data_IF_109282060050
#
_entry.id   IF_109282060050
#
_cell.length_a   1.000
_cell.length_b   1.000
_cell.length_c   1.000
_cell.angle_alpha   90.00
_cell.angle_beta   90.00
_cell.angle_gamma   90.00
#
_symmetry.space_group_name_H-M   'P 1'
#
loop_
_entity.id
_entity.type
_entity.pdbx_description
1 polymer ?
#
# COMPACT_ATOMS: atom_id res chain seq x y z
N UNK A 1 19.20 37.11 -50.57
CA UNK A 1 17.84 36.57 -51.11
C UNK A 1 17.87 35.14 -50.91
N UNK A 2 16.79 34.76 -50.15
CA UNK A 2 15.58 34.58 -49.83
C UNK A 2 14.94 34.06 -49.09
N UNK A 3 15.41 33.64 -47.50
CA UNK A 3 13.91 33.69 -46.97
C UNK A 3 13.12 32.54 -47.15
N UNK A 4 12.71 31.17 -46.01
CA UNK A 4 12.37 31.83 -44.50
C UNK A 4 11.39 30.49 -44.56
N UNK A 5 11.77 30.02 -43.19
CA UNK A 5 10.70 29.01 -42.62
C UNK A 5 10.86 27.36 -42.76
N UNK A 6 11.46 26.79 -41.30
CA UNK A 6 10.53 26.65 -39.95
C UNK A 6 10.25 25.37 -40.40
N UNK A 7 9.39 24.19 -39.11
CA UNK A 7 10.45 24.28 -38.07
C UNK A 7 9.82 22.45 -37.59
N UNK A 8 10.44 21.78 -36.12
CA UNK A 8 9.69 21.01 -35.73
C UNK A 8 10.84 19.38 -35.76
N UNK A 9 11.87 19.19 -35.20
CA UNK A 9 12.12 17.71 -34.31
C UNK A 9 10.79 16.98 -34.02
N UNK A 10 11.17 15.97 -34.06
CA UNK A 10 11.45 14.63 -32.63
C UNK A 10 11.32 13.43 -33.04
N UNK A 11 12.03 12.56 -32.74
CA UNK A 11 12.08 10.97 -32.38
C UNK A 11 13.47 10.44 -32.63
N UNK A 12 14.19 9.60 -32.31
CA UNK A 12 14.03 8.33 -31.25
C UNK A 12 15.76 8.24 -30.48
N UNK A 13 15.54 7.52 -29.34
CA UNK A 13 16.50 6.82 -28.68
C UNK A 13 18.00 6.09 -29.13
N UNK A 14 18.36 5.82 -27.67
CA UNK A 14 18.99 4.54 -27.25
C UNK A 14 20.70 4.83 -27.35
N UNK A 15 21.24 4.49 -26.37
CA UNK A 15 21.96 3.82 -25.36
C UNK A 15 23.52 3.57 -25.66
N UNK A 16 24.32 4.10 -24.70
CA UNK A 16 25.63 3.29 -23.52
C UNK A 16 26.53 3.30 -23.05
N UNK A 17 26.60 3.47 -22.15
CA UNK A 17 27.76 3.29 -21.20
C UNK A 17 28.43 4.44 -20.45
N UNK A 18 28.47 4.72 -19.41
CA UNK A 18 30.04 4.50 -18.48
C UNK A 18 31.18 5.94 -18.29
N UNK A 19 30.83 6.88 -17.36
CA UNK A 19 31.63 7.43 -16.81
C UNK A 19 30.95 8.84 -15.72
N UNK A 20 31.22 8.86 -15.12
CA UNK A 20 30.81 10.08 -13.74
C UNK A 20 29.58 10.44 -13.39
N UNK A 21 28.88 9.97 -12.60
CA UNK A 21 28.26 11.12 -11.97
C UNK A 21 27.51 12.34 -12.12
N UNK A 22 27.08 12.98 -13.09
CA UNK A 22 26.21 14.35 -12.84
C UNK A 22 25.46 14.42 -11.74
N UNK A 23 26.20 14.79 -10.46
CA UNK A 23 25.07 15.34 -9.54
C UNK A 23 24.94 16.64 -9.64
N UNK A 24 23.98 17.56 -9.55
CA UNK A 24 22.95 18.77 -9.65
C UNK A 24 24.15 20.22 -9.52
N UNK A 25 24.41 20.67 -10.74
CA UNK A 25 25.10 21.59 -9.65
C UNK A 25 24.18 22.44 -8.99
N UNK A 26 25.45 22.86 -7.85
CA UNK A 26 24.33 23.45 -6.51
C UNK A 26 23.44 23.41 -5.67
N UNK A 27 22.58 21.94 -5.51
CA UNK A 27 21.59 21.30 -4.75
C UNK A 27 22.10 20.30 -3.77
N UNK A 28 21.51 20.69 -2.72
CA UNK A 28 21.13 19.59 -1.89
C UNK A 28 19.62 19.21 -1.61
N UNK A 29 19.20 18.20 -1.50
CA UNK A 29 17.65 17.58 -1.23
C UNK A 29 17.85 16.49 0.05
N UNK A 30 17.62 16.55 1.08
CA UNK A 30 17.52 15.65 2.29
C UNK A 30 16.95 15.86 3.54
N UNK A 31 16.83 15.36 4.54
CA UNK A 31 16.62 15.01 5.85
C UNK A 31 17.30 16.27 7.14
N UNK A 32 17.33 16.82 7.77
CA UNK A 32 17.84 17.73 9.01
C UNK A 32 18.21 16.42 9.74
N UNK A 33 19.23 15.99 10.15
CA UNK A 33 19.87 15.35 11.20
C UNK A 33 20.11 16.05 12.72
N UNK A 34 20.68 17.15 12.70
CA UNK A 34 21.23 18.19 13.98
C UNK A 34 21.09 19.39 13.27
N UNK A 35 20.65 20.44 14.31
CA UNK A 35 20.76 21.93 14.02
C UNK A 35 21.87 22.27 15.14
N UNK A 36 23.45 23.22 14.73
CA UNK A 36 23.81 23.60 15.95
C UNK A 36 23.52 25.12 16.14
N UNK A 37 23.64 25.67 17.34
CA UNK A 37 23.51 26.76 18.13
C UNK A 37 24.32 27.93 16.95
N UNK A 38 24.98 27.71 16.44
CA UNK A 38 26.11 28.56 15.49
C UNK A 38 25.31 29.17 14.01
N UNK A 39 24.18 28.13 13.95
CA UNK A 39 23.20 27.96 12.40
C UNK A 39 23.88 27.24 11.62
N UNK A 40 24.90 25.93 12.16
CA UNK A 40 25.41 24.77 10.97
C UNK A 40 24.05 23.80 11.12
N UNK A 41 23.89 22.90 9.90
CA UNK A 41 22.90 22.38 10.09
C UNK A 41 23.27 21.21 9.06
N UNK A 42 23.14 20.21 9.71
CA UNK A 42 23.34 18.71 9.27
C UNK A 42 22.43 18.07 8.43
N UNK A 43 22.56 17.88 7.07
CA UNK A 43 21.61 17.39 5.95
C UNK A 43 21.78 15.48 5.97
N UNK A 44 21.00 14.92 5.86
CA UNK A 44 21.56 14.00 5.06
C UNK A 44 20.98 13.32 3.48
N UNK A 45 21.51 13.59 2.86
CA UNK A 45 21.10 13.53 0.88
C UNK A 45 20.62 12.37 0.74
N UNK A 46 19.63 12.44 0.12
CA UNK A 46 18.52 11.20 -0.43
C UNK A 46 19.08 10.95 -1.53
N UNK A 47 20.76 11.88 -2.45
CA UNK A 47 21.64 10.79 -2.79
C UNK A 47 22.96 9.70 -2.19
N UNK A 48 22.37 10.12 -0.81
CA UNK A 48 23.44 9.25 0.42
C UNK A 48 24.68 10.59 0.40
N UNK A 49 24.98 10.13 1.93
CA UNK A 49 26.00 10.97 2.44
C UNK A 49 25.18 12.04 3.44
N UNK A 50 26.19 12.69 4.36
CA UNK A 50 26.09 13.88 4.88
C UNK A 50 26.72 14.49 4.93
N UNK A 51 26.27 15.64 4.56
CA UNK A 51 26.47 17.53 4.14
C UNK A 51 26.18 18.18 5.53
N UNK A 52 27.53 19.46 5.56
CA UNK A 52 27.11 20.35 6.65
C UNK A 52 26.55 21.79 5.65
N UNK A 53 25.65 21.66 6.37
CA UNK A 53 25.03 23.39 5.36
C UNK A 53 25.31 24.26 6.54
N UNK A 54 25.95 25.68 6.05
CA UNK A 54 26.04 27.01 6.65
C UNK A 54 25.37 27.48 5.99
N UNK A 55 24.55 28.61 6.35
CA UNK A 55 23.36 29.57 5.59
C UNK A 55 25.05 30.84 5.42
N UNK A 56 24.79 31.47 4.11
CA UNK A 56 25.31 32.73 4.12
C UNK A 56 24.81 33.85 4.41
N UNK A 57 25.66 34.56 5.13
CA UNK A 57 24.97 36.37 4.83
C UNK A 57 24.21 36.15 3.61
N UNK A 58 23.13 37.06 4.20
CA UNK A 58 21.71 37.11 3.77
C UNK A 58 20.77 35.78 2.90
N UNK A 59 21.49 34.73 3.42
CA UNK A 59 20.60 33.69 2.95
C UNK A 59 18.84 33.65 2.79
N UNK A 60 18.26 33.29 1.75
CA UNK A 60 16.62 33.48 1.48
C UNK A 60 16.55 31.93 2.19
N UNK A 61 15.71 32.34 3.32
CA UNK A 61 15.00 30.88 4.11
C UNK A 61 13.23 31.12 4.06
N UNK A 62 12.64 30.06 2.95
CA UNK A 62 11.42 29.61 2.47
C UNK A 62 10.97 28.88 3.76
N UNK A 63 9.73 28.80 4.13
CA UNK A 63 8.83 27.48 4.61
C UNK A 63 8.05 27.16 3.56
N UNK A 64 7.74 25.84 3.33
CA UNK A 64 6.80 25.50 2.19
C UNK A 64 5.95 24.32 2.90
N UNK A 65 4.49 24.24 2.59
CA UNK A 65 3.64 23.17 3.03
C UNK A 65 3.92 21.91 2.24
N UNK A 66 4.03 20.99 2.42
CA UNK A 66 4.03 19.46 1.83
C UNK A 66 3.13 19.59 1.28
N UNK A 67 3.75 19.30 -0.56
CA UNK A 67 2.47 18.60 -1.39
C UNK A 67 2.96 20.06 -2.32
N UNK A 68 3.88 21.23 -2.15
CA UNK A 68 3.81 22.67 -3.37
C UNK A 68 5.23 22.07 -3.88
N UNK A 69 5.09 22.33 -5.20
CA UNK A 69 6.36 22.12 -6.56
C UNK A 69 6.90 23.14 -6.49
N UNK A 70 6.41 24.55 -5.64
CA UNK A 70 7.09 25.47 -6.52
C UNK A 70 6.97 26.26 -4.37
N UNK A 71 7.91 27.68 -5.16
CA UNK A 71 8.05 29.02 -3.64
C UNK A 71 6.40 29.79 -3.87
N UNK A 72 5.59 29.77 -5.01
CA UNK A 72 5.00 30.60 -4.84
C UNK A 72 3.66 31.19 -3.53
N UNK A 73 3.45 29.73 -2.94
CA UNK A 73 2.76 29.99 -1.32
C UNK A 73 3.88 29.26 -0.17
N UNK A 74 5.15 29.65 -0.81
CA UNK A 74 5.77 29.98 0.60
C UNK A 74 6.23 31.32 1.68
N UNK A 75 6.21 30.65 2.59
CA UNK A 75 6.26 31.62 3.74
C UNK A 75 8.04 31.99 4.26
N UNK A 76 8.31 33.34 3.96
CA UNK A 76 9.71 33.83 4.04
C UNK A 76 9.88 33.07 5.85
N UNK A 77 10.73 32.29 5.98
CA UNK A 77 11.04 31.65 7.29
C UNK A 77 12.83 32.25 8.01
N UNK A 78 13.20 31.63 8.77
CA UNK A 78 14.60 32.15 9.74
C UNK A 78 15.30 30.43 9.93
N UNK A 79 16.24 30.69 10.06
CA UNK A 79 17.57 29.40 10.82
C UNK A 79 16.60 28.67 12.14
N UNK A 80 15.87 29.22 13.23
CA UNK A 80 15.17 29.12 14.24
C UNK A 80 14.32 27.89 13.88
N UNK A 81 13.56 28.76 12.72
CA UNK A 81 12.36 27.59 12.23
C UNK A 81 12.75 26.89 11.37
N UNK A 82 14.49 26.04 11.39
CA UNK A 82 14.66 24.31 11.05
C UNK A 82 14.82 24.12 12.17
N UNK A 83 14.48 22.53 12.15
CA UNK A 83 14.55 21.15 13.41
C UNK A 83 14.95 20.30 12.45
N UNK A 84 15.55 19.37 13.47
CA UNK A 84 15.73 17.71 13.23
C UNK A 84 14.68 17.11 12.94
N UNK A 85 14.80 16.69 11.68
CA UNK A 85 14.00 15.80 10.98
C UNK A 85 12.86 16.18 9.99
N UNK A 86 13.44 17.82 9.69
CA UNK A 86 12.60 18.43 8.99
C UNK A 86 13.32 17.87 7.49
N UNK A 87 12.38 18.17 5.96
CA UNK A 87 13.03 18.00 5.08
C UNK A 87 13.49 19.39 4.45
N UNK A 88 15.06 19.73 3.73
CA UNK A 88 15.25 20.57 3.32
C UNK A 88 15.71 20.53 2.16
N UNK A 89 15.69 21.34 0.70
CA UNK A 89 16.73 21.52 -0.23
C UNK A 89 17.07 22.60 0.01
N UNK A 90 18.54 22.24 0.03
CA UNK A 90 19.23 23.71 0.00
C UNK A 90 20.22 23.92 -1.63
N UNK A 91 19.69 25.22 -1.48
CA UNK A 91 21.09 25.63 -2.81
C UNK A 91 21.99 26.49 -2.71
N UNK A 92 23.10 26.38 -3.09
CA UNK A 92 24.12 27.33 -3.08
C UNK A 92 25.27 26.21 -3.53
N UNK A 93 26.91 27.11 -2.78
CA UNK A 93 28.16 26.30 -3.63
C UNK A 93 28.08 25.00 -2.51
N UNK A 94 28.05 23.75 -3.60
CA UNK A 94 28.67 21.95 -2.94
C UNK A 94 29.96 22.29 -3.31
N UNK A 95 30.38 22.04 -1.72
CA UNK A 95 32.04 21.39 -1.90
C UNK A 95 31.67 19.69 -1.33
N UNK A 96 32.35 19.18 -2.59
CA UNK A 96 31.93 17.70 -3.06
C UNK A 96 32.70 17.12 -2.07
N UNK A 97 34.09 17.50 -1.92
CA UNK A 97 35.14 17.04 -1.31
C UNK A 97 34.72 16.74 0.24
N UNK A 98 34.62 18.47 0.71
CA UNK A 98 34.61 18.42 2.08
C UNK A 98 33.29 18.19 2.81
N UNK A 99 32.11 17.73 2.11
CA UNK A 99 30.60 17.38 1.82
C UNK A 99 29.97 18.54 2.55
N UNK A 100 30.75 19.81 2.40
CA UNK A 100 30.10 21.30 2.63
C UNK A 100 29.21 21.57 1.70
N UNK A 101 28.01 22.71 2.33
CA UNK A 101 27.00 23.37 1.38
C UNK A 101 27.17 25.13 1.88
N UNK A 102 27.63 26.07 1.21
CA UNK A 102 27.54 27.57 1.62
C UNK A 102 26.13 27.60 1.02
N UNK A 103 25.22 27.47 2.14
CA UNK A 103 23.61 27.97 1.53
C UNK A 103 23.36 29.04 0.57
N UNK A 104 23.13 29.83 -0.27
CA UNK A 104 22.19 30.84 -0.29
C UNK A 104 20.88 30.35 -0.36
N UNK A 105 20.29 29.53 -0.41
CA UNK A 105 18.94 29.52 -0.27
C UNK A 105 18.22 27.91 0.36
N UNK A 106 17.75 28.18 1.11
CA UNK A 106 17.12 26.96 1.77
C UNK A 106 15.79 27.35 2.05
N UNK A 107 14.96 26.05 1.46
CA UNK A 107 14.31 25.42 1.52
C UNK A 107 13.17 23.94 2.31
N UNK A 108 12.61 24.60 3.59
CA UNK A 108 12.22 23.61 4.99
C UNK A 108 10.62 23.18 4.89
N UNK A 109 10.70 22.26 4.90
CA UNK A 109 9.41 21.44 4.63
C UNK A 109 9.10 20.69 6.58
N UNK A 110 8.24 21.01 7.39
CA UNK A 110 8.19 21.16 8.74
C UNK A 110 8.06 19.34 8.55
N UNK A 111 8.73 18.61 9.66
CA UNK A 111 8.20 17.00 10.00
C UNK A 111 6.72 17.09 10.16
N UNK A 112 6.77 17.77 11.37
CA UNK A 112 5.34 18.07 11.99
C UNK A 112 3.86 18.32 10.59
N UNK A 113 3.96 19.25 9.46
CA UNK A 113 3.41 19.37 8.53
C UNK A 113 3.50 18.31 7.68
N UNK A 114 4.35 17.53 7.51
CA UNK A 114 4.48 16.21 6.75
C UNK A 114 3.43 15.25 7.17
N UNK A 115 3.83 15.04 8.85
CA UNK A 115 2.57 13.72 9.60
C UNK A 115 1.51 14.29 9.78
N UNK A 116 1.25 15.95 9.67
CA UNK A 116 0.09 15.98 10.01
C UNK A 116 -1.04 15.82 8.40
N UNK A 117 -0.53 15.98 7.15
CA UNK A 117 -0.67 15.91 5.70
C UNK A 117 -1.19 14.71 5.63
N UNK A 118 0.05 13.56 5.95
CA UNK A 118 -0.30 11.92 5.71
C UNK A 118 -1.21 11.48 6.61
N UNK A 119 -1.68 12.19 8.01
CA UNK A 119 -2.60 11.72 8.87
C UNK A 119 -3.76 12.18 8.17
N UNK A 120 -4.24 13.24 7.68
CA UNK A 120 -4.93 13.49 7.33
C UNK A 120 -5.43 12.66 5.79
N UNK A 121 -4.62 12.80 4.93
CA UNK A 121 -4.79 11.47 3.65
C UNK A 121 -5.01 10.24 4.28
N UNK A 122 -4.34 9.87 4.87
CA UNK A 122 -5.16 8.57 5.82
C UNK A 122 -6.38 8.41 6.11
N UNK A 123 -6.88 9.56 6.97
CA UNK A 123 -8.37 9.69 7.43
C UNK A 123 -9.27 9.93 6.47
N UNK A 124 -8.83 10.79 5.01
CA UNK A 124 -10.06 10.79 3.98
C UNK A 124 -10.03 9.43 3.25
N UNK A 125 -8.46 8.50 3.19
CA UNK A 125 -8.72 7.37 2.27
C UNK A 125 -9.34 6.42 3.26
N UNK A 126 -9.57 6.42 4.92
CA UNK A 126 -10.06 6.00 5.79
C UNK A 126 -12.00 5.70 5.43
N UNK A 127 -11.94 7.30 5.52
CA UNK A 127 -13.64 7.62 5.46
C UNK A 127 -14.49 7.36 3.88
N UNK A 128 -13.49 7.85 3.14
CA UNK A 128 -14.18 8.37 1.87
C UNK A 128 -13.39 7.62 0.82
N UNK A 129 -13.21 6.09 0.91
CA UNK A 129 -12.53 4.98 0.12
C UNK A 129 -12.92 4.11 -0.29
N UNK A 130 -13.14 3.98 -1.32
CA UNK A 130 -13.84 2.21 -1.77
C UNK A 130 -12.74 1.82 -2.58
N UNK A 131 -13.07 0.27 -1.48
CA UNK A 131 -11.94 -0.50 -1.81
C UNK A 131 -13.02 -1.52 -3.02
N UNK A 132 -12.75 -2.13 -3.77
CA UNK A 132 -13.24 -3.58 -4.82
C UNK A 132 -12.74 -4.01 -5.67
N UNK A 133 -13.08 -4.40 -6.45
CA UNK A 133 -12.59 -5.57 -7.90
C UNK A 133 -13.33 -4.81 -9.00
N UNK A 134 -12.18 -4.76 -9.96
CA UNK A 134 -12.63 -3.93 -11.39
C UNK A 134 -12.84 -5.09 -12.28
N UNK A 135 -14.04 -4.89 -12.78
CA UNK A 135 -14.92 -5.77 -13.50
C UNK A 135 -14.61 -5.46 -15.27
N UNK A 136 -14.70 -4.31 -15.43
CA UNK A 136 -14.88 -3.71 -16.85
C UNK A 136 -14.02 -2.30 -17.13
N UNK A 137 -13.18 -2.30 -17.84
CA UNK A 137 -12.79 -0.99 -17.85
C UNK A 137 -13.26 -0.32 -19.48
N UNK A 138 -13.62 0.87 -19.31
CA UNK A 138 -13.81 1.83 -20.49
C UNK A 138 -12.78 2.79 -20.87
N UNK A 139 -11.21 2.84 -21.19
CA UNK A 139 -10.93 3.63 -21.75
C UNK A 139 -10.93 4.87 -22.35
N UNK A 140 -11.65 4.31 -23.48
CA UNK A 140 -12.50 5.45 -24.27
C UNK A 140 -13.53 6.51 -23.76
N UNK A 141 -14.55 5.85 -22.67
CA UNK A 141 -15.31 6.64 -22.17
C UNK A 141 -14.65 6.97 -20.88
N UNK A 142 -13.09 6.61 -20.34
CA UNK A 142 -12.90 7.37 -19.27
C UNK A 142 -13.29 7.08 -17.90
N UNK A 143 -13.42 5.74 -17.93
CA UNK A 143 -14.46 4.87 -16.76
C UNK A 143 -14.17 3.40 -16.37
N UNK A 144 -14.53 3.10 -15.31
CA UNK A 144 -14.35 1.80 -15.19
C UNK A 144 -15.24 1.52 -14.29
N UNK A 145 -15.67 -0.05 -14.46
CA UNK A 145 -16.70 -0.58 -13.21
C UNK A 145 -15.99 -1.51 -12.52
N UNK A 146 -16.50 -1.14 -11.16
CA UNK A 146 -15.65 -2.31 -10.01
C UNK A 146 -16.95 -3.04 -9.52
N UNK A 147 -16.78 -4.19 -8.30
CA UNK A 147 -17.54 -4.37 -7.44
C UNK A 147 -17.02 -4.16 -6.20
N UNK A 148 -17.84 -3.39 -5.31
CA UNK A 148 -17.41 -2.78 -3.57
C UNK A 148 -18.27 -3.11 -2.65
N UNK A 149 -18.21 -3.90 -1.94
CA UNK A 149 -18.85 -3.69 -1.03
C UNK A 149 -19.39 -2.38 0.16
N UNK A 150 -20.42 -1.84 -0.01
CA UNK A 150 -21.61 -1.04 0.69
C UNK A 150 -22.44 -1.35 1.41
N UNK A 151 -22.56 -0.63 2.59
CA UNK A 151 -22.94 -1.57 4.00
C UNK A 151 -23.62 -2.93 4.03
N UNK A 152 -22.45 -3.94 3.71
CA UNK A 152 -22.61 -5.26 3.80
C UNK A 152 -23.32 -5.98 2.66
N UNK A 153 -23.37 -5.19 1.70
CA UNK A 153 -23.94 -6.03 -0.11
C UNK A 153 -22.79 -5.53 -0.74
N UNK A 154 -22.49 -6.38 -1.77
CA UNK A 154 -21.91 -6.09 -2.82
C UNK A 154 -22.79 -5.54 -3.82
N UNK A 155 -22.37 -4.15 -4.36
CA UNK A 155 -22.98 -3.40 -5.36
C UNK A 155 -22.06 -2.95 -6.40
N UNK A 156 -22.24 -2.90 -7.51
CA UNK A 156 -21.50 -2.68 -8.55
C UNK A 156 -21.40 -0.88 -8.89
N UNK A 157 -19.99 -0.36 -8.92
CA UNK A 157 -19.92 0.61 -8.93
C UNK A 157 -19.28 1.24 -10.27
N UNK A 158 -19.99 2.73 -10.82
CA UNK A 158 -19.44 2.69 -11.85
C UNK A 158 -18.42 3.84 -11.45
N UNK A 159 -17.15 3.86 -11.67
CA UNK A 159 -16.03 4.91 -11.68
C UNK A 159 -15.78 5.51 -12.34
N UNK A 160 -15.96 7.15 -12.55
CA UNK A 160 -15.38 8.28 -13.60
C UNK A 160 -13.96 8.53 -13.16
N UNK A 161 -13.17 8.40 -14.29
CA UNK A 161 -11.60 9.10 -14.38
C UNK A 161 -11.81 10.35 -15.09
N UNK A 162 -11.04 11.49 -14.50
CA UNK A 162 -10.65 12.68 -15.47
C UNK A 162 -9.48 13.33 -15.48
N UNK A 163 -8.99 13.43 -16.23
CA UNK A 163 -7.82 13.97 -16.22
C UNK A 163 -6.99 14.77 -15.16
N UNK A 164 -8.01 15.37 -14.21
CA UNK A 164 -7.10 15.46 -12.90
C UNK A 164 -6.89 14.17 -11.82
N UNK A 165 -7.44 13.20 -11.90
CA UNK A 165 -7.78 11.94 -11.39
C UNK A 165 -5.81 11.14 -11.23
N UNK A 166 -5.72 11.20 -10.26
CA UNK A 166 -3.85 10.61 -9.52
C UNK A 166 -4.11 9.38 -10.21
N UNK A 167 -3.77 8.44 -10.96
CA UNK A 167 -3.36 6.85 -11.01
C UNK A 167 -2.82 6.49 -10.66
N UNK A 168 -2.42 5.62 -9.37
CA UNK A 168 -1.01 4.60 -9.29
C UNK A 168 -1.56 3.17 -9.61
N UNK A 169 -0.19 2.62 -9.86
CA UNK A 169 -0.16 1.15 -9.84
C UNK A 169 0.43 0.90 -8.41
N UNK A 170 0.17 -0.44 -7.50
CA UNK A 170 0.96 -0.89 -6.87
C UNK A 170 2.21 -1.91 -7.44
N UNK A 171 3.74 -1.54 -6.66
CA UNK A 171 4.44 -2.57 -7.93
C UNK A 171 3.94 -4.02 -7.65
N UNK A 172 4.78 -4.77 -8.48
CA UNK A 172 4.39 -6.29 -8.58
C UNK A 172 4.52 -7.20 -6.95
N UNK A 173 5.70 -6.75 -6.56
CA UNK A 173 6.20 -7.36 -5.53
C UNK A 173 5.51 -6.32 -4.08
N UNK A 174 5.25 -5.69 -3.99
CA UNK A 174 4.64 -4.44 -2.92
C UNK A 174 3.27 -3.86 -2.52
N UNK A 175 2.50 -4.05 -1.54
CA UNK A 175 1.66 -3.49 -1.96
C UNK A 175 1.71 -2.49 -0.72
N UNK A 176 2.88 -1.96 -1.22
CA UNK A 176 2.64 -0.34 -0.12
C UNK A 176 2.84 0.52 -0.78
N UNK A 177 1.53 1.65 -0.44
CA UNK A 177 1.54 2.65 -1.37
C UNK A 177 2.45 3.81 -1.52
N UNK A 178 3.89 3.53 -0.81
CA UNK A 178 5.23 4.10 -1.03
C UNK A 178 5.76 3.89 -2.19
N UNK A 179 5.74 2.70 -2.43
CA UNK A 179 6.22 1.50 -3.93
C UNK A 179 5.30 1.74 -5.00
N UNK A 180 4.04 2.71 -4.84
CA UNK A 180 3.22 2.53 -6.02
C UNK A 180 3.49 3.42 -7.30
N UNK A 181 3.76 3.22 -8.54
CA UNK A 181 4.27 3.97 -9.10
C UNK A 181 3.04 4.65 -10.02
N UNK A 182 3.25 5.71 -10.89
CA UNK A 182 2.19 6.44 -11.61
C UNK A 182 1.66 5.37 -12.57
N UNK A 183 0.62 5.12 -13.19
CA UNK A 183 -0.20 4.61 -13.92
C UNK A 183 -1.16 5.20 -14.71
N UNK A 184 -1.60 4.16 -15.21
CA UNK A 184 -2.97 4.98 -16.46
C UNK A 184 -3.92 4.12 -16.36
N UNK A 185 -4.99 4.54 -16.47
CA UNK A 185 -6.49 3.97 -17.23
C UNK A 185 -6.55 2.46 -17.97
N UNK A 186 -5.42 2.56 -18.64
CA UNK A 186 -5.03 1.79 -19.84
C UNK A 186 -4.23 0.34 -18.96
N UNK A 187 -3.99 0.77 -18.14
CA UNK A 187 -3.09 -0.21 -17.24
C UNK A 187 -3.92 -1.15 -16.63
N UNK A 188 -5.19 -0.88 -16.35
CA UNK A 188 -5.95 -1.65 -15.32
C UNK A 188 -6.84 -2.84 -16.34
N UNK A 189 -7.11 -4.01 -15.28
CA UNK A 189 -7.73 -5.25 -15.85
C UNK A 189 -8.35 -6.09 -15.12
N UNK A 190 -9.72 -6.21 -15.74
CA UNK A 190 -10.49 -7.20 -15.16
C UNK A 190 -10.09 -7.59 -14.40
N UNK A 191 -10.47 -7.84 -13.11
CA UNK A 191 -10.25 -8.87 -11.68
C UNK A 191 -8.89 -8.16 -11.03
N UNK A 192 -8.37 -7.07 -11.34
CA UNK A 192 -7.11 -6.29 -10.85
C UNK A 192 -8.01 -5.80 -9.51
N UNK A 193 -7.46 -5.93 -8.32
CA UNK A 193 -7.73 -4.84 -7.10
C UNK A 193 -7.68 -3.11 -7.15
N UNK A 194 -8.68 -2.76 -6.74
CA UNK A 194 -8.49 -1.07 -6.61
C UNK A 194 -9.22 -0.65 -5.54
N UNK A 195 -8.62 0.40 -5.22
CA UNK A 195 -8.85 1.35 -4.33
C UNK A 195 -9.38 2.92 -4.79
N UNK A 196 -10.22 3.03 -4.58
CA UNK A 196 -10.31 4.68 -4.99
C UNK A 196 -11.03 5.10 -3.98
N UNK A 197 -10.47 6.74 -3.84
CA UNK A 197 -10.79 7.87 -3.23
C UNK A 197 -11.73 8.86 -4.16
N UNK A 198 -12.62 9.42 -3.61
CA UNK A 198 -12.91 10.48 -4.46
C UNK A 198 -14.96 10.77 -3.74
N UNK A 199 -15.57 11.53 -4.65
CA UNK A 199 -16.82 11.84 -3.79
C UNK A 199 -17.78 10.41 -4.58
N UNK A 200 -18.58 10.01 -3.64
CA UNK A 200 -19.08 8.55 -3.50
C UNK A 200 -20.10 9.01 -3.79
N UNK A 201 -21.35 8.82 -4.63
CA UNK A 201 -22.94 8.93 -4.78
C UNK A 201 -23.75 7.59 -4.75
N UNK A 202 -23.85 7.23 -3.45
CA UNK A 202 -24.20 5.54 -2.78
C UNK A 202 -25.89 4.97 -3.89
N UNK A 203 -26.57 6.42 -4.07
CA UNK A 203 -28.06 6.14 -4.66
C UNK A 203 -27.44 5.51 -5.95
N UNK A 204 -26.71 5.96 -6.56
CA UNK A 204 -26.46 5.76 -8.06
C UNK A 204 -25.32 5.09 -8.04
N UNK A 205 -24.75 4.95 -7.03
CA UNK A 205 -23.62 3.61 -7.21
C UNK A 205 -22.23 4.26 -8.10
N UNK A 206 -22.29 5.18 -8.31
CA UNK A 206 -21.12 6.08 -9.11
C UNK A 206 -19.92 6.81 -8.00
N UNK A 207 -18.83 6.58 -8.54
CA UNK A 207 -17.46 7.30 -7.54
C UNK A 207 -16.60 8.49 -9.05
N UNK A 208 -16.85 9.51 -8.94
CA UNK A 208 -16.05 10.28 -9.24
C UNK A 208 -14.72 10.22 -9.25
N UNK A 209 -13.21 9.91 -9.32
CA UNK A 209 -12.43 9.37 -8.64
C UNK A 209 -11.28 11.14 -8.70
N UNK A 210 -10.65 10.92 -7.54
CA UNK A 210 -10.34 12.35 -7.47
C UNK A 210 -8.21 11.35 -7.43
N UNK A 211 -7.98 10.02 -6.89
CA UNK A 211 -7.02 9.45 -6.77
C UNK A 211 -7.95 7.44 -7.10
N UNK A 212 -6.66 6.89 -7.72
CA UNK A 212 -6.77 5.49 -7.29
C UNK A 212 -5.89 5.07 -7.41
N UNK A 213 -5.69 3.67 -6.99
CA UNK A 213 -4.66 3.15 -6.80
C UNK A 213 -4.95 1.43 -7.08
N UNK A 214 -4.23 0.56 -7.83
CA UNK A 214 -4.81 -0.41 -8.25
C UNK A 214 -3.63 -1.55 -8.45
N UNK A 215 -4.28 -2.65 -8.42
CA UNK A 215 -2.84 -4.00 -8.19
C UNK A 215 -4.06 -5.38 -8.77
N UNK A 216 -2.89 -6.22 -9.15
CA UNK A 216 -3.15 -7.38 -10.34
C UNK A 216 -2.87 -8.41 -8.71
N UNK A 217 -3.84 -8.57 -7.90
CA UNK A 217 -3.66 -9.17 -6.32
C UNK A 217 -4.40 -10.88 -6.72
N UNK A 218 -4.35 -11.86 -6.26
CA UNK A 218 -5.44 -12.87 -5.84
C UNK A 218 -5.15 -13.41 -4.63
N UNK A 219 -6.19 -13.77 -4.18
CA UNK A 219 -5.99 -14.46 -2.98
C UNK A 219 -6.37 -15.46 -3.53
N UNK A 220 -5.31 -16.85 -2.80
CA UNK A 220 -5.09 -17.94 -2.55
C UNK A 220 -5.22 -18.86 -1.30
N UNK A 221 -6.41 -19.86 -1.30
CA UNK A 221 -6.44 -20.75 -0.09
C UNK A 221 -5.75 -21.75 -0.46
N UNK A 222 -4.91 -22.52 0.47
CA UNK A 222 -4.67 -23.92 0.25
C UNK A 222 -3.49 -24.41 1.25
N UNK A 223 -3.03 -25.78 0.95
CA UNK A 223 -2.41 -26.69 1.87
C UNK A 223 -1.03 -26.24 1.36
N UNK A 224 -0.06 -26.10 2.07
CA UNK A 224 1.78 -25.78 1.65
C UNK A 224 1.94 -27.38 1.46
N UNK A 225 2.12 -28.10 0.20
CA UNK A 225 2.54 -29.20 -0.40
C UNK A 225 3.75 -29.41 -0.29
N UNK A 226 5.01 -28.34 -0.47
CA UNK A 226 6.59 -28.41 0.16
C UNK A 226 6.70 -26.95 0.50
N UNK A 227 7.43 -26.48 0.95
CA UNK A 227 8.46 -24.88 1.35
C UNK A 227 10.26 -25.12 1.10
N UNK A 228 10.65 -24.73 0.89
CA UNK A 228 11.96 -23.85 0.34
C UNK A 228 12.65 -22.64 0.79
N UNK A 229 12.39 -22.67 2.48
CA UNK A 229 12.72 -22.03 2.95
C UNK A 229 13.95 -20.55 2.75
N UNK A 230 15.07 -21.49 2.38
CA UNK A 230 16.35 -20.73 1.73
C UNK A 230 15.57 -20.11 0.15
N UNK A 231 14.81 -20.42 -0.57
CA UNK A 231 14.80 -20.15 -1.66
C UNK A 231 13.24 -19.09 -1.68
N UNK A 232 12.64 -19.13 -0.50
CA UNK A 232 11.15 -18.66 -0.56
C UNK A 232 9.78 -19.48 -1.35
N UNK A 233 10.94 -20.44 -2.22
CA UNK A 233 9.69 -21.40 -3.07
C UNK A 233 9.44 -22.03 -2.36
N UNK A 234 7.36 -21.91 -2.11
CA UNK A 234 6.69 -22.99 -1.84
C UNK A 234 5.67 -23.01 -3.07
N UNK A 235 4.74 -24.27 -3.15
CA UNK A 235 4.02 -25.03 -3.35
C UNK A 235 2.67 -25.14 -2.50
N UNK A 236 1.57 -24.42 -3.37
CA UNK A 236 -0.01 -24.61 -2.45
C UNK A 236 -0.39 -25.67 -3.50
N UNK A 237 -1.65 -26.15 -2.43
CA UNK A 237 -2.53 -27.01 -3.17
C UNK A 237 -3.80 -25.90 -3.20
N UNK A 238 -4.20 -25.91 -4.18
CA UNK A 238 -5.17 -24.70 -4.27
C UNK A 238 -6.49 -25.43 -3.89
N UNK A 239 -7.39 -24.96 -2.42
CA UNK A 239 -8.25 -25.75 -2.24
C UNK A 239 -9.48 -25.53 -3.10
N UNK A 240 -9.58 -24.76 -3.90
CA UNK A 240 -10.22 -24.42 -5.18
C UNK A 240 -10.40 -24.99 -5.88
N UNK A 241 -9.46 -24.88 -7.02
CA UNK A 241 -9.10 -25.70 -8.04
C UNK A 241 -8.13 -27.28 -8.12
N UNK A 242 -7.90 -27.32 -6.99
CA UNK A 242 -7.57 -28.72 -6.63
C UNK A 242 -6.10 -28.51 -7.50
N UNK A 243 -5.61 -27.51 -7.94
CA UNK A 243 -3.97 -27.34 -8.46
C UNK A 243 -2.77 -27.66 -7.89
N UNK A 244 -1.82 -27.37 -7.79
CA UNK A 244 -0.63 -27.24 -7.45
C UNK A 244 -0.36 -25.99 -7.90
N UNK A 245 0.11 -24.57 -7.18
CA UNK A 245 0.62 -23.23 -7.31
C UNK A 245 1.67 -23.53 -6.91
N UNK A 246 2.70 -23.02 -7.75
CA UNK A 246 4.46 -22.86 -7.87
C UNK A 246 4.10 -21.35 -7.29
N UNK A 247 4.17 -20.25 -6.09
CA UNK A 247 4.50 -19.24 -5.47
C UNK A 247 5.87 -18.74 -4.92
N UNK A 248 6.30 -18.08 -4.50
CA UNK A 248 7.78 -17.63 -3.89
C UNK A 248 7.07 -16.62 -3.03
N UNK A 249 7.84 -16.30 -1.94
CA UNK A 249 7.89 -15.74 -0.65
C UNK A 249 9.12 -14.62 -1.27
N UNK A 250 8.41 -13.58 -1.15
CA UNK A 250 8.97 -11.93 -0.93
C UNK A 250 10.02 -11.94 0.16
N UNK A 251 11.12 -11.11 0.43
CA UNK A 251 11.54 -11.06 1.68
C UNK A 251 10.56 -10.19 2.44
N UNK A 252 9.87 -9.57 1.63
CA UNK A 252 9.38 -8.17 1.95
C UNK A 252 7.59 -8.18 2.35
N UNK A 253 7.02 -9.72 2.58
CA UNK A 253 6.04 -10.68 2.50
C UNK A 253 5.65 -10.28 4.31
N UNK A 254 4.31 -9.80 4.38
CA UNK A 254 4.04 -10.12 5.35
C UNK A 254 3.14 -11.63 5.78
N UNK A 255 3.91 -11.86 6.63
CA UNK A 255 4.03 -13.22 7.46
C UNK A 255 3.09 -13.18 8.62
N UNK A 256 1.88 -13.91 8.77
CA UNK A 256 1.07 -14.06 10.14
C UNK A 256 0.73 -15.05 10.37
N UNK A 257 1.08 -15.90 11.53
CA UNK A 257 -0.02 -17.10 11.88
C UNK A 257 -0.96 -16.77 13.11
N UNK A 258 -1.86 -17.50 12.34
CA UNK A 258 -2.68 -17.62 13.76
C UNK A 258 -2.46 -18.30 14.64
N UNK A 259 -2.69 -18.23 16.13
CA UNK A 259 -2.66 -18.51 17.12
C UNK A 259 -3.20 -20.16 17.13
N UNK A 260 -2.28 -21.60 17.42
CA UNK A 260 -3.13 -22.40 17.71
C UNK A 260 -4.06 -22.10 18.20
N UNK A 261 -5.71 -22.81 17.91
CA UNK A 261 -6.78 -23.03 18.99
C UNK A 261 -6.24 -24.50 19.64
N UNK A 262 -5.36 -24.21 20.06
CA UNK A 262 -5.14 -25.90 21.17
C UNK A 262 -6.34 -25.45 22.01
N UNK A 263 -6.98 -26.43 22.26
CA UNK A 263 -8.31 -26.42 23.26
C UNK A 263 -7.79 -26.20 24.14
N UNK A 264 -8.30 -25.13 24.54
CA UNK A 264 -8.83 -24.66 26.31
C UNK A 264 -10.24 -23.63 26.53
N UNK A 265 -10.78 -25.06 26.22
CA UNK A 265 -12.38 -24.48 27.23
C UNK A 265 -13.18 -23.86 25.89
N UNK A 266 -14.22 -24.48 24.74
CA UNK A 266 -14.96 -24.34 23.92
C UNK A 266 -14.98 -25.27 22.95
N UNK A 267 -15.33 -26.94 23.67
CA UNK A 267 -16.04 -27.76 22.48
C UNK A 267 -17.60 -27.40 21.54
N UNK A 268 -17.25 -27.06 20.86
CA UNK A 268 -18.12 -26.71 19.60
C UNK A 268 -18.73 -28.27 20.01
N UNK A 269 -19.65 -28.87 20.75
CA UNK A 269 -20.32 -30.11 20.45
C UNK A 269 -21.31 -30.35 19.36
N UNK A 270 -20.71 -30.37 18.24
CA UNK A 270 -21.75 -31.14 17.03
C UNK A 270 -21.93 -32.63 18.31
N UNK A 271 -22.96 -32.39 18.15
CA UNK A 271 -23.77 -33.59 19.24
C UNK A 271 -25.61 -33.95 18.67
N UNK A 272 -25.00 -34.72 17.70
CA UNK A 272 -26.06 -35.42 17.19
C UNK A 272 -27.17 -36.18 18.22
N UNK A 273 -28.26 -36.12 18.73
CA UNK A 273 -29.46 -37.19 18.85
C UNK A 273 -29.75 -37.30 20.47
N UNK A 274 -31.00 -37.15 21.30
CA UNK A 274 -31.34 -37.99 21.64
C UNK A 274 -31.24 -37.92 23.36
N UNK A 275 -33.02 -37.40 23.60
CA UNK A 275 -33.52 -38.14 25.04
C UNK A 275 -33.24 -37.31 26.43
N UNK A 276 -34.17 -36.55 26.88
CA UNK A 276 -33.96 -36.27 28.74
C UNK A 276 -34.79 -34.99 29.00
N UNK A 277 -36.55 -35.43 29.06
CA UNK A 277 -37.22 -34.85 29.74
C UNK A 277 -36.37 -34.12 31.08
N UNK A 278 -36.31 -32.95 31.44
CA UNK A 278 -36.49 -32.37 32.74
C UNK A 278 -37.44 -30.85 32.69
N UNK A 279 -38.47 -30.74 33.57
CA UNK A 279 -39.34 -29.76 33.32
C UNK A 279 -38.61 -28.93 34.84
N UNK A 280 -39.11 -27.44 34.22
CA UNK A 280 -39.28 -26.72 35.83
C UNK A 280 -38.34 -25.44 36.00
N UNK A 281 -38.47 -24.67 36.16
CA UNK A 281 -37.56 -22.79 36.16
C UNK A 281 -37.83 -22.13 35.94
N UNK A 282 -38.21 -21.15 35.96
CA UNK A 282 -38.80 -19.79 35.55
C UNK A 282 -37.50 -19.12 35.56
N UNK A 283 -36.99 -18.52 34.72
CA UNK A 283 -36.00 -17.15 35.15
C UNK A 283 -36.29 -16.05 33.55
N UNK A 284 -37.25 -15.17 33.42
CA UNK A 284 -37.24 -14.12 32.70
C UNK A 284 -36.12 -13.44 32.41
N UNK A 285 -35.26 -13.21 30.92
CA UNK A 285 -34.25 -12.50 30.34
C UNK A 285 -33.59 -12.26 29.59
N UNK A 286 -34.75 -12.52 28.18
CA UNK A 286 -34.62 -12.22 27.25
C UNK A 286 -33.51 -11.33 26.53
N UNK A 287 -32.12 -11.40 26.68
CA UNK A 287 -31.13 -10.62 25.81
C UNK A 287 -30.91 -11.87 24.42
N UNK A 288 -31.92 -11.64 23.75
CA UNK A 288 -31.49 -12.11 21.90
C UNK A 288 -30.15 -12.14 21.60
N UNK A 289 -29.64 -13.08 21.94
CA UNK A 289 -28.13 -12.95 21.45
C UNK A 289 -27.87 -13.28 19.68
N UNK A 290 -27.80 -12.02 18.91
CA UNK A 290 -28.50 -11.64 17.52
C UNK A 290 -26.80 -12.39 17.12
N UNK A 291 -27.10 -13.08 15.95
CA UNK A 291 -26.11 -13.87 14.89
C UNK A 291 -25.75 -13.31 14.33
N UNK A 292 -25.02 -12.26 14.49
CA UNK A 292 -24.36 -11.46 13.44
C UNK A 292 -22.80 -10.67 13.69
N UNK A 293 -22.46 -10.55 15.07
CA UNK A 293 -20.78 -10.42 15.23
C UNK A 293 -20.11 -10.74 15.02
N UNK A 294 -19.80 -11.39 13.38
CA UNK A 294 -18.11 -11.67 13.32
C UNK A 294 -17.44 -10.69 13.47
N UNK A 295 -16.35 -11.04 14.72
CA UNK A 295 -15.33 -10.17 14.93
C UNK A 295 -14.67 -9.39 13.71
N UNK A 296 -14.76 -8.35 13.62
CA UNK A 296 -14.04 -7.60 12.41
C UNK A 296 -12.67 -8.20 12.21
N UNK A 297 -12.81 -9.01 11.32
CA UNK A 297 -11.65 -10.14 10.99
C UNK A 297 -10.16 -9.28 10.47
N UNK A 298 -10.31 -7.81 10.06
CA UNK A 298 -9.38 -7.22 10.13
C UNK A 298 -8.43 -6.44 10.98
N UNK A 299 -9.78 -6.21 12.29
CA UNK A 299 -9.00 -6.34 13.75
C UNK A 299 -7.93 -7.05 14.25
N UNK A 300 -8.21 -8.53 14.21
CA UNK A 300 -8.05 -9.65 14.18
C UNK A 300 -6.33 -9.60 13.49
N UNK A 301 -6.17 -9.76 12.21
CA UNK A 301 -5.19 -9.59 11.50
C UNK A 301 -4.34 -9.05 11.69
N UNK A 302 -4.66 -8.05 12.13
CA UNK A 302 -3.55 -6.50 12.86
C UNK A 302 -3.08 -6.82 14.30
N UNK A 303 -3.84 -7.66 14.41
CA UNK A 303 -3.36 -8.72 16.18
C UNK A 303 -2.60 -9.90 16.04
N UNK A 304 -2.47 -10.13 15.06
CA UNK A 304 -1.99 -11.70 14.52
C UNK A 304 -0.71 -11.36 14.88
N UNK A 305 0.29 -12.19 15.61
CA UNK A 305 1.42 -12.46 15.78
C UNK A 305 2.04 -12.46 14.46
N UNK A 306 3.57 -11.59 14.30
CA UNK A 306 4.30 -11.36 12.94
C UNK A 306 4.93 -13.22 12.78
N UNK A 307 4.65 -13.98 11.72
CA UNK A 307 5.40 -15.36 11.25
C UNK A 307 6.96 -14.82 10.26
N UNK A 308 7.25 -16.02 10.79
CA UNK A 308 8.81 -15.87 9.94
C UNK A 308 8.73 -16.92 8.83
N UNK A 309 9.52 -17.05 7.46
CA UNK A 309 8.99 -18.87 6.44
C UNK A 309 9.64 -20.06 7.36
N UNK A 310 10.54 -19.26 8.41
CA UNK A 310 10.88 -20.84 9.67
C UNK A 310 10.02 -21.33 10.38
N UNK A 311 8.82 -20.79 10.38
CA UNK A 311 7.80 -20.84 10.98
C UNK A 311 6.64 -22.02 10.16
N UNK A 312 6.35 -21.59 9.08
CA UNK A 312 5.83 -22.38 7.95
C UNK A 312 6.03 -23.96 8.05
N UNK A 313 5.30 -25.07 7.39
CA UNK A 313 5.63 -25.93 7.56
C UNK A 313 4.90 -27.30 6.36
N UNK A 314 5.12 -27.91 5.48
CA UNK A 314 4.04 -28.76 4.72
C UNK A 314 3.09 -29.30 5.21
N UNK A 315 1.79 -29.30 4.37
CA UNK A 315 0.74 -29.41 5.78
C UNK A 315 0.11 -28.23 5.98
N UNK A 316 0.55 -27.09 6.58
CA UNK A 316 -0.16 -26.05 6.77
C UNK A 316 -1.02 -25.15 5.94
N UNK A 317 -2.08 -25.31 6.13
CA UNK A 317 -3.14 -24.87 5.68
C UNK A 317 -3.09 -22.89 5.81
N UNK A 318 -2.86 -22.58 4.74
CA UNK A 318 -2.87 -20.94 4.59
C UNK A 318 -3.87 -20.42 3.45
N UNK A 319 -4.13 -19.02 3.97
CA UNK A 319 -4.39 -18.38 2.69
C UNK A 319 -3.15 -17.16 2.25
N UNK A 320 -3.03 -17.10 1.64
CA UNK A 320 -2.19 -16.20 0.69
C UNK A 320 -2.45 -14.90 -0.08
N UNK A 321 -2.21 -13.87 -0.21
CA UNK A 321 -2.35 -12.89 -1.46
C UNK A 321 -1.34 -13.13 -1.88
N UNK A 322 -1.83 -12.84 -3.75
CA UNK A 322 -0.20 -13.61 -4.86
C UNK A 322 -0.26 -12.18 -5.57
N UNK A 323 0.88 -11.80 -5.99
CA UNK A 323 0.95 -11.00 -7.16
C UNK A 323 0.77 -11.55 -8.48
N UNK A 324 -0.03 -11.37 -9.52
CA UNK A 324 -0.01 -12.10 -10.64
C UNK A 324 1.38 -12.13 -11.49
N UNK A 325 1.73 -13.19 -12.17
CA UNK A 325 2.94 -13.44 -11.86
C UNK A 325 3.26 -12.57 -13.50
N UNK A 326 4.69 -12.08 -13.76
CA UNK A 326 4.65 -11.80 -14.83
C UNK A 326 5.30 -12.90 -15.69
N UNK A 327 5.38 -13.04 -16.99
CA UNK A 327 5.36 -14.12 -17.70
C UNK A 327 6.60 -14.70 -17.86
N UNK A 328 6.67 -16.14 -17.58
CA UNK A 328 7.46 -17.28 -17.09
C UNK A 328 7.85 -17.66 -15.81
N UNK A 329 7.52 -16.28 -14.46
CA UNK A 329 7.96 -16.41 -12.92
C UNK A 329 7.20 -17.01 -12.34
N UNK A 330 7.66 -17.67 -11.12
CA UNK A 330 6.19 -18.14 -9.98
C UNK A 330 5.52 -16.60 -9.74
N UNK A 331 4.19 -16.88 -9.19
CA UNK A 331 3.60 -15.66 -8.99
C UNK A 331 3.91 -15.05 -7.19
N UNK A 332 4.40 -13.94 -6.49
CA UNK A 332 4.99 -13.30 -5.56
C UNK A 332 3.93 -13.40 -4.42
N UNK A 333 3.96 -14.00 -3.11
CA UNK A 333 3.46 -13.98 -2.28
C UNK A 333 3.60 -12.59 -0.99
N UNK A 334 2.52 -12.08 -1.08
CA UNK A 334 2.84 -10.20 -0.28
C UNK A 334 2.42 -10.86 0.95
N UNK A 335 1.17 -11.48 1.10
CA UNK A 335 1.11 -11.55 2.71
C UNK A 335 0.33 -12.93 2.71
N UNK A 336 0.92 -13.87 3.60
CA UNK A 336 0.31 -15.28 4.41
C UNK A 336 -0.39 -15.12 5.51
N UNK A 337 -1.14 -15.82 5.39
CA UNK A 337 -1.76 -16.30 7.02
C UNK A 337 -1.65 -17.94 6.89
N UNK A 338 -0.99 -18.36 8.08
CA UNK A 338 -0.96 -19.84 8.25
C UNK A 338 -1.73 -19.88 9.52
N UNK A 339 -2.13 -21.21 9.51
CA UNK A 339 -2.68 -22.34 10.86
C UNK A 339 -4.53 -21.69 10.65
N UNK A 340 -4.30 -21.76 9.23
CA UNK A 340 -6.07 -21.73 8.61
C UNK A 340 -6.94 -23.02 8.35
N UNK A 341 -6.34 -23.78 9.23
CA UNK A 341 -7.19 -25.36 9.26
C UNK A 341 -8.33 -25.71 8.70
N UNK A 342 -8.86 -24.96 9.45
CA UNK A 342 -10.50 -24.52 8.97
C UNK A 342 -10.91 -24.48 8.09
N UNK A 343 -10.23 -23.51 6.99
CA UNK A 343 -10.46 -23.64 5.42
C UNK A 343 -10.28 -24.89 4.97
N UNK A 344 -9.62 -26.30 4.77
CA UNK A 344 -9.71 -27.19 4.59
C UNK A 344 -10.43 -28.22 4.47
N UNK A 345 -11.03 -27.75 5.37
CA UNK A 345 -12.45 -28.35 6.07
C UNK A 345 -13.69 -27.65 5.54
N UNK A 346 -13.89 -26.41 5.30
CA UNK A 346 -14.79 -25.95 4.60
C UNK A 346 -15.11 -26.31 3.54
N UNK A 347 -16.42 -26.26 3.19
CA UNK A 347 -17.02 -25.98 1.45
C UNK A 347 -16.35 -25.08 0.67
N UNK A 348 -15.84 -25.43 -0.32
CA UNK A 348 -15.58 -24.29 -1.72
C UNK A 348 -15.99 -22.96 -1.73
N UNK A 349 -17.49 -22.75 -1.21
CA UNK A 349 -18.31 -21.58 -1.10
C UNK A 349 -18.49 -21.07 -0.13
N UNK A 350 -17.82 -21.45 1.03
CA UNK A 350 -17.51 -20.70 2.52
C UNK A 350 -16.65 -20.31 2.57
N UNK A 351 -14.77 -21.06 1.90
CA UNK A 351 -14.16 -20.76 1.76
C UNK A 351 -13.92 -19.48 0.77
N UNK A 352 -15.15 -19.46 -0.22
CA UNK A 352 -14.94 -18.62 -1.01
C UNK A 352 -15.98 -16.92 -0.79
N UNK A 353 -16.33 -17.59 0.84
CA UNK A 353 -16.73 -16.32 1.13
C UNK A 353 -15.66 -15.63 2.40
N UNK A 354 -15.23 -16.40 2.68
CA UNK A 354 -14.19 -16.06 3.77
C UNK A 354 -12.86 -15.30 2.78
N UNK A 355 -12.62 -16.15 1.84
CA UNK A 355 -11.41 -16.00 1.06
C UNK A 355 -12.08 -14.16 0.48
N UNK A 356 -13.42 -14.23 -0.36
CA UNK A 356 -14.07 -13.07 -1.24
C UNK A 356 -14.40 -12.09 0.41
N UNK A 357 -14.18 -12.14 1.27
CA UNK A 357 -14.25 -11.19 2.56
C UNK A 357 -12.97 -10.44 3.05
N UNK A 358 -11.66 -11.24 2.60
CA UNK A 358 -10.86 -11.06 2.99
C UNK A 358 -9.62 -10.47 1.75
N UNK A 359 -10.51 -8.78 2.18
CA UNK A 359 -9.22 -7.51 1.20
C UNK A 359 -7.95 -7.29 1.85
N UNK A 360 -7.12 -8.47 1.75
CA UNK A 360 -6.00 -8.11 1.98
C UNK A 360 -5.06 -6.99 1.38
N UNK A 361 -5.13 -7.07 0.69
CA UNK A 361 -4.62 -6.29 -0.96
C UNK A 361 -4.54 -5.19 -1.27
N UNK A 362 -5.24 -4.15 -0.46
CA UNK A 362 -5.12 -2.87 -0.64
C UNK A 362 -5.59 -2.01 0.35
N UNK A 363 -3.75 -1.61 0.99
CA UNK A 363 -4.26 -1.30 2.42
C UNK A 363 -4.49 0.54 2.16
N UNK A 364 -4.92 1.18 3.29
CA UNK A 364 -4.89 2.87 3.43
C UNK A 364 -3.49 3.51 3.12
N UNK A 365 -3.95 4.00 1.59
CA UNK A 365 -2.42 4.85 1.86
C UNK A 365 -1.60 5.74 2.55
#
# INVERSE_FOLDING_TARGET
>A
MTQEKAMNAILLFLLVCGAAGAQPQGRVLGVVTAVDAGGGITVQADAGGTYAAKALEGAKIYRVEPGEKDLSKATKGTLADIAAGDRILIRGEVNAAEKIVLASSMIVMKKEAITSLKAKEEADWKQHSVAGVIKSVDVDGGQFRMSARASGVVKEWTVAVTGKTGIKRYADESIRYQDAQPSDLKAMVAGDQVRVLGNRQDAESKVTAEQIVFGSFRTLGGEIVSLKPETGDVVLLDVQTKKKVALKISPEARLRRMPAFSGRGGGMRTGGASHGMREGGMREGGSGMRPGNVPDFQQMMERLPKATIGDLKAGDAVVTSVARPKDGHPANVISMIAGMDFLLRAPASEVNQVIGNWNMEVGTP
#
